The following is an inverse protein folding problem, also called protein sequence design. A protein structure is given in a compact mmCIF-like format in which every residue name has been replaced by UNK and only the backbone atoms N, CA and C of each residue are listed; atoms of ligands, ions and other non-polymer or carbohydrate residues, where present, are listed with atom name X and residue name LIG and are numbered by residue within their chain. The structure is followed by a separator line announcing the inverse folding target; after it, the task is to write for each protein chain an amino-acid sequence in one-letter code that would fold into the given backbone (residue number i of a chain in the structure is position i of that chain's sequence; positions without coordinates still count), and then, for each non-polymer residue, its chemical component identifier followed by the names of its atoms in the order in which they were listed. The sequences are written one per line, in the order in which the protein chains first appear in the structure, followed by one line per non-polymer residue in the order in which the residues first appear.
data_IF_151304197216
#
_entry.id   IF_151304197216
#
_cell.length_a   1.000
_cell.length_b   1.000
_cell.length_c   1.000
_cell.angle_alpha   90.00
_cell.angle_beta   90.00
_cell.angle_gamma   90.00
#
_symmetry.space_group_name_H-M   'P 1'
#
loop_
_entity.id
_entity.type
_entity.pdbx_description
1 polymer ?
#
# COMPACT_ATOMS: atom_id res chain seq x y z
N UNK A 1 -17.36 8.09 5.00
CA UNK A 1 -17.71 7.80 4.53
C UNK A 1 -16.37 7.19 3.56
N UNK A 2 -16.26 5.68 3.14
CA UNK A 2 -14.94 5.20 2.75
C UNK A 2 -14.98 4.93 1.72
N UNK A 3 -13.52 5.45 1.16
CA UNK A 3 -12.80 6.14 -0.32
C UNK A 3 -13.53 5.15 -1.23
N UNK A 4 -14.04 4.93 -2.43
CA UNK A 4 -14.98 4.18 -3.10
C UNK A 4 -14.27 3.46 -4.45
N UNK A 5 -12.75 4.74 -4.60
CA UNK A 5 -11.94 4.19 -5.59
C UNK A 5 -10.42 3.29 -5.57
N UNK A 6 -10.32 3.46 -4.36
CA UNK A 6 -9.11 2.47 -3.82
C UNK A 6 -9.07 0.74 -4.73
N UNK A 7 -9.73 0.79 -5.87
CA UNK A 7 -9.68 -0.59 -6.28
C UNK A 7 -8.69 -1.19 -7.43
N UNK A 8 -7.93 -1.64 -6.90
CA UNK A 8 -6.85 -1.94 -7.22
C UNK A 8 -7.81 -3.46 -8.30
N UNK A 9 -7.07 -3.34 -9.71
CA UNK A 9 -7.88 -4.59 -11.14
C UNK A 9 -7.30 -5.95 -10.06
N UNK A 10 -8.13 -6.86 -9.67
CA UNK A 10 -7.50 -7.95 -9.27
C UNK A 10 -6.73 -8.84 -10.25
N UNK A 11 -5.70 -8.86 -10.60
CA UNK A 11 -5.22 -9.48 -11.90
C UNK A 11 -4.80 -10.88 -11.58
N UNK A 12 -5.92 -11.87 -11.57
CA UNK A 12 -5.79 -13.43 -11.62
C UNK A 12 -5.92 -13.89 -12.78
N UNK A 13 -4.41 -13.87 -12.62
CA UNK A 13 -3.56 -15.18 -14.18
C UNK A 13 -2.71 -15.87 -13.11
N UNK A 14 -2.93 -17.03 -12.59
CA UNK A 14 -1.58 -18.10 -12.25
C UNK A 14 -1.57 -18.78 -13.01
N UNK A 15 -0.42 -18.33 -13.66
CA UNK A 15 0.00 -19.76 -14.89
C UNK A 15 0.63 -21.38 -14.06
N UNK A 16 0.44 -22.32 -14.49
CA UNK A 16 0.68 -23.69 -13.57
C UNK A 16 1.72 -24.12 -14.69
N UNK A 17 3.00 -23.01 -14.04
CA UNK A 17 4.45 -23.65 -14.54
C UNK A 17 5.26 -24.67 -13.33
N UNK A 18 5.67 -25.90 -14.29
CA UNK A 18 6.26 -26.99 -13.33
C UNK A 18 7.30 -26.39 -12.52
N UNK A 19 7.55 -25.22 -12.45
CA UNK A 19 9.06 -24.82 -11.75
C UNK A 19 9.18 -25.02 -10.25
N UNK A 20 10.18 -25.30 -9.33
CA UNK A 20 10.49 -25.28 -7.78
C UNK A 20 9.74 -24.03 -7.80
N UNK A 21 9.03 -24.38 -6.86
CA UNK A 21 8.20 -22.75 -6.48
C UNK A 21 9.47 -21.92 -5.30
N UNK A 22 10.18 -21.16 -5.19
CA UNK A 22 10.62 -20.33 -4.05
C UNK A 22 9.75 -20.20 -3.71
N UNK A 23 9.48 -20.60 -2.47
CA UNK A 23 8.07 -19.73 -1.83
C UNK A 23 9.05 -19.06 -0.79
N UNK A 24 8.79 -17.71 -0.39
CA UNK A 24 8.73 -17.49 0.76
C UNK A 24 8.08 -17.36 2.31
N UNK A 25 9.21 -17.51 3.11
CA UNK A 25 8.58 -17.47 4.55
C UNK A 25 7.63 -15.98 5.08
N UNK A 26 6.81 -16.56 5.89
CA UNK A 26 6.02 -16.30 5.96
C UNK A 26 6.55 -14.99 7.57
N UNK A 27 7.44 -15.25 7.94
CA UNK A 27 8.32 -14.65 8.58
C UNK A 27 8.92 -13.43 7.84
N UNK A 28 9.75 -13.73 6.52
CA UNK A 28 10.42 -13.39 5.50
C UNK A 28 9.69 -12.17 5.12
N UNK A 29 8.49 -13.00 4.90
CA UNK A 29 7.14 -11.71 3.93
C UNK A 29 6.78 -10.36 4.88
N UNK A 30 6.96 -10.81 6.10
CA UNK A 30 6.17 -9.64 7.05
C UNK A 30 7.42 -8.49 7.36
N UNK A 31 8.59 -9.02 7.64
CA UNK A 31 9.54 -8.29 7.43
C UNK A 31 10.09 -7.48 5.87
N UNK A 32 9.58 -7.57 5.28
CA UNK A 32 9.69 -6.99 3.54
C UNK A 32 8.62 -6.41 3.90
N UNK A 33 6.99 -6.35 4.07
CA UNK A 33 5.95 -5.51 3.73
C UNK A 33 6.73 -4.43 4.99
N UNK A 34 6.88 -4.80 5.76
CA UNK A 34 7.18 -3.68 7.41
C UNK A 34 8.02 -2.32 6.83
N UNK A 35 8.65 -2.99 5.83
CA UNK A 35 9.28 -1.75 5.13
C UNK A 35 9.24 -0.67 4.66
N UNK A 36 7.26 -1.07 4.14
CA UNK A 36 6.47 -0.08 3.20
C UNK A 36 6.39 1.05 4.48
N UNK A 37 6.85 2.10 4.13
CA UNK A 37 6.72 3.75 5.09
C UNK A 37 6.09 4.56 4.55
N UNK A 38 5.19 4.94 5.58
CA UNK A 38 4.93 6.31 4.70
C UNK A 38 4.79 7.82 6.18
N UNK A 39 5.31 8.63 5.23
CA UNK A 39 6.27 9.77 5.76
C UNK A 39 5.71 10.73 5.51
N UNK A 40 5.43 11.84 6.78
CA UNK A 40 4.46 13.34 6.40
C UNK A 40 5.39 14.23 5.58
N UNK A 41 5.02 14.75 4.71
CA UNK A 41 5.89 15.81 3.90
C UNK A 41 5.52 17.36 4.36
N UNK A 42 6.21 18.20 3.98
CA UNK A 42 5.86 19.79 4.44
C UNK A 42 4.86 20.26 3.99
N UNK A 43 4.10 19.97 2.97
CA UNK A 43 2.85 20.22 2.60
C UNK A 43 1.35 18.74 3.60
N UNK A 44 2.24 18.76 4.67
CA UNK A 44 1.02 17.86 5.31
C UNK A 44 0.33 16.31 4.38
N UNK A 45 1.02 16.12 3.79
CA UNK A 45 1.02 15.31 2.93
C UNK A 45 1.95 13.44 3.09
N UNK A 46 0.87 12.63 3.22
CA UNK A 46 1.20 11.10 3.61
C UNK A 46 1.49 10.74 2.29
N UNK A 47 3.20 10.09 2.23
CA UNK A 47 3.73 9.80 0.92
C UNK A 47 4.31 8.52 0.98
N UNK A 48 4.31 7.21 0.20
CA UNK A 48 5.59 6.51 0.15
C UNK A 48 7.03 7.00 0.63
N UNK A 49 7.54 6.62 1.29
CA UNK A 49 9.02 6.96 2.05
C UNK A 49 9.93 6.66 0.74
N UNK A 50 9.81 5.98 0.32
CA UNK A 50 10.37 4.29 -0.73
C UNK A 50 9.53 4.05 -1.44
N UNK A 51 10.27 3.69 -2.52
CA UNK A 51 10.00 2.99 -4.03
C UNK A 51 9.44 1.87 -3.32
N UNK A 52 8.23 1.13 -3.30
CA UNK A 52 7.56 -0.34 -3.48
C UNK A 52 8.91 -0.86 -4.35
N UNK A 53 9.51 -1.76 -3.75
CA UNK A 53 9.93 -2.51 -4.36
C UNK A 53 10.21 -3.92 -4.97
N UNK A 54 10.74 -4.80 -5.70
CA UNK A 54 10.04 -5.11 -6.77
C UNK A 54 9.42 -7.19 -5.74
N UNK A 55 9.80 -7.31 -5.31
CA UNK A 55 9.99 -8.26 -3.84
C UNK A 55 8.56 -8.02 -2.92
N UNK A 56 8.37 -7.04 -2.78
CA UNK A 56 7.11 -6.37 -2.31
C UNK A 56 6.21 -5.81 -3.14
N UNK A 57 6.43 -5.80 -4.37
CA UNK A 57 5.33 -5.87 -5.29
C UNK A 57 4.71 -6.93 -5.33
N UNK A 58 5.60 -7.90 -5.51
CA UNK A 58 4.89 -9.99 -5.69
C UNK A 58 4.41 -9.97 -4.68
N UNK A 59 5.16 -9.71 -3.38
CA UNK A 59 4.04 -9.79 -1.95
C UNK A 59 2.65 -9.55 -2.41
N UNK A 60 2.35 -8.42 -2.81
CA UNK A 60 1.19 -7.53 -2.84
C UNK A 60 0.31 -8.17 -4.04
N UNK A 61 1.37 -8.49 -4.93
CA UNK A 61 0.03 -9.50 -6.09
C UNK A 61 -0.44 -10.63 -5.73
N UNK A 62 0.08 -11.18 -4.87
CA UNK A 62 -0.10 -12.24 -4.37
C UNK A 62 -1.32 -12.04 -3.68
N UNK A 63 -1.41 -11.05 -2.59
CA UNK A 63 -3.20 -10.71 -2.33
C UNK A 63 -3.95 -10.49 -3.42
N UNK A 64 -3.21 -9.74 -4.58
CA UNK A 64 -4.42 -8.91 -5.23
C UNK A 64 -4.25 -7.37 -5.11
N UNK A 65 -3.31 -6.88 -4.14
CA UNK A 65 -3.08 -5.93 -4.44
C UNK A 65 -1.92 -5.40 -5.23
N UNK A 66 -1.83 -3.77 -5.34
CA UNK A 66 -0.44 -3.41 -5.91
C UNK A 66 -0.18 -2.31 -5.39
N UNK A 67 1.10 -1.51 -5.80
CA UNK A 67 1.62 -0.79 -5.19
C UNK A 67 0.92 0.58 -5.18
N UNK A 68 0.05 0.43 -6.27
CA UNK A 68 -1.32 1.67 -6.24
C UNK A 68 -2.06 1.90 -5.60
N UNK A 69 -2.57 0.95 -4.68
CA UNK A 69 -3.35 0.77 -3.63
C UNK A 69 -2.35 1.47 -2.11
N UNK A 70 -1.20 1.29 -2.22
CA UNK A 70 -0.45 2.06 -1.15
C UNK A 70 -0.56 3.35 -1.15
N UNK A 71 -0.55 3.86 -2.64
CA UNK A 71 -0.81 5.56 -2.80
C UNK A 71 -2.12 6.33 -2.64
N UNK A 72 -3.44 5.27 -2.77
CA UNK A 72 -4.25 5.34 -2.23
C UNK A 72 -4.37 5.75 -1.06
N UNK A 73 -4.64 4.64 -0.28
CA UNK A 73 -4.38 4.48 0.93
C UNK A 73 -3.61 5.81 1.68
N UNK A 74 -2.31 5.95 1.01
CA UNK A 74 -1.25 7.28 1.67
C UNK A 74 -2.83 8.73 1.52
N UNK A 75 -2.80 8.90 0.52
CA UNK A 75 -3.37 9.91 -0.11
C UNK A 75 -4.86 9.97 0.61
N UNK A 76 -5.58 9.14 0.93
CA UNK A 76 -6.96 9.40 2.15
C UNK A 76 -6.69 9.15 3.19
N UNK A 77 -5.18 8.92 4.07
CA UNK A 77 -4.99 9.12 5.24
C UNK A 77 -4.91 10.87 5.00
N UNK A 78 -4.29 11.40 4.27
CA UNK A 78 -3.79 12.99 3.99
C UNK A 78 -4.82 13.42 4.16
N UNK A 79 -6.24 13.10 3.36
CA UNK A 79 -6.84 14.33 3.23
C UNK A 79 -7.81 13.96 4.30
N UNK A 80 -7.56 13.25 5.15
CA UNK A 80 -8.96 12.67 6.71
C UNK A 80 -8.37 13.68 7.51
N UNK A 81 -7.06 13.65 7.57
CA UNK A 81 -6.19 14.08 8.81
C UNK A 81 -6.46 15.59 8.33
N UNK A 82 -6.04 16.45 7.09
CA UNK A 82 -6.46 17.82 6.53
C UNK A 82 -8.36 17.62 7.23
N UNK A 83 -9.55 17.37 6.94
CA UNK A 83 -10.63 17.41 7.34
C UNK A 83 -10.65 17.23 8.91
N UNK A 84 -9.67 16.61 9.44
CA UNK A 84 -9.93 16.80 10.84
C UNK A 84 -9.06 18.00 11.78
N UNK A 85 -7.55 18.34 10.94
CA UNK A 85 -7.69 19.98 11.14
C UNK A 85 -8.29 21.11 11.18
N UNK A 86 -9.04 20.91 10.21
CA UNK A 86 -10.35 22.42 9.45
C UNK A 86 -11.31 22.01 10.57
N UNK A 87 -11.60 20.99 10.91
CA UNK A 87 -12.48 20.65 11.81
C UNK A 87 -12.07 21.45 12.98
N UNK A 88 -10.87 21.08 13.86
CA UNK A 88 -10.63 21.70 15.66
C UNK A 88 -10.60 23.58 15.12
N UNK A 89 -10.56 23.70 14.10
CA UNK A 89 -10.08 25.08 13.58
C UNK A 89 -11.45 26.48 13.83
N UNK A 90 -12.54 25.60 13.97
CA UNK A 90 -14.27 26.46 13.77
C UNK A 90 -14.77 26.52 15.09
N UNK A 91 -13.90 25.31 15.69
CA UNK A 91 -14.79 25.05 17.29
C UNK A 91 -14.19 26.12 18.43
#
# INVERSE_FOLDING_TARGET
MHPKNCSGKILGKRSKENKKLNYMTVSATIKELEKIELTRQADNVYRPDHAVTKTQKNILNAFGLTDKNIECRANWISEELKKSMMKQSIN
#
